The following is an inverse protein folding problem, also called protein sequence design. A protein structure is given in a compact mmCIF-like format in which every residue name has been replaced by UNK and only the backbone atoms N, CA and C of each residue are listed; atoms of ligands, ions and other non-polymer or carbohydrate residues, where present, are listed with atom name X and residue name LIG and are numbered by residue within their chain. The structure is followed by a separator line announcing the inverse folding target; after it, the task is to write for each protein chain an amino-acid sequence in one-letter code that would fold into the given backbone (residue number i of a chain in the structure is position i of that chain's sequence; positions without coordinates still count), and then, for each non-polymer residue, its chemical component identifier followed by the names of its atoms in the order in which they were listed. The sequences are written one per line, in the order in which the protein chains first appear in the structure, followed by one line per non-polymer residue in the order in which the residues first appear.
data_IF_530257441234
#
_entry.id   IF_530257441234
#
_cell.length_a   1.000
_cell.length_b   1.000
_cell.length_c   1.000
_cell.angle_alpha   90.00
_cell.angle_beta   90.00
_cell.angle_gamma   90.00
#
_symmetry.space_group_name_H-M   'P 1'
#
loop_
_entity.id
_entity.type
_entity.pdbx_description
1 polymer ?
#
# COMPACT_ATOMS: atom_id res chain seq x y z
N UNK A 1 17.73 -4.78 -12.69
CA UNK A 1 16.99 -3.71 -11.85
C UNK A 1 16.12 -4.45 -11.41
N UNK A 2 15.28 -5.66 -11.47
CA UNK A 2 14.08 -5.69 -11.09
C UNK A 2 14.17 -6.15 -9.72
N UNK A 3 15.38 -6.94 -9.26
CA UNK A 3 15.88 -6.98 -7.95
C UNK A 3 15.21 -5.79 -6.85
N UNK A 4 16.22 -4.92 -7.37
CA UNK A 4 16.08 -3.30 -6.63
C UNK A 4 14.17 -2.85 -6.41
N UNK A 5 13.59 -3.21 -7.04
CA UNK A 5 11.66 -3.12 -7.37
C UNK A 5 11.38 -3.89 -6.38
N UNK A 6 11.53 -4.95 -5.75
CA UNK A 6 10.73 -5.66 -4.88
C UNK A 6 11.15 -4.76 -3.21
N UNK A 7 12.29 -4.55 -2.65
CA UNK A 7 12.15 -3.45 -1.45
C UNK A 7 11.56 -2.06 -1.63
N UNK A 8 11.58 -1.96 -3.16
CA UNK A 8 11.08 -0.17 -3.02
C UNK A 8 9.23 -0.15 -2.95
N UNK A 9 8.60 -1.53 -3.29
CA UNK A 9 7.51 -1.79 -3.67
C UNK A 9 7.03 -2.12 -1.91
N UNK A 10 7.65 -3.15 -1.21
CA UNK A 10 7.74 -3.64 -0.09
C UNK A 10 7.45 -2.50 1.06
N UNK A 11 8.58 -1.27 0.99
CA UNK A 11 8.32 -0.32 1.53
C UNK A 11 7.36 0.74 1.12
N UNK A 12 6.99 1.42 -0.53
CA UNK A 12 5.84 1.51 -0.80
C UNK A 12 4.38 1.19 -0.23
N UNK A 13 4.50 0.18 -0.40
CA UNK A 13 3.30 -0.38 0.31
C UNK A 13 2.61 -0.41 1.72
N UNK A 14 4.03 -0.65 2.68
CA UNK A 14 4.22 -0.38 4.04
C UNK A 14 3.58 0.70 4.57
N UNK A 15 4.11 2.08 3.72
CA UNK A 15 3.74 3.51 3.95
C UNK A 15 2.54 3.74 3.60
N UNK A 16 1.57 3.14 2.92
CA UNK A 16 0.66 3.61 2.62
C UNK A 16 -0.56 2.32 3.35
N UNK A 17 -0.16 1.36 4.03
CA UNK A 17 -0.87 0.74 4.57
C UNK A 17 -1.11 1.06 6.33
N UNK A 18 0.26 1.36 6.81
CA UNK A 18 0.12 2.22 7.76
C UNK A 18 -0.40 3.66 7.98
N UNK A 19 -0.03 4.36 7.19
CA UNK A 19 -0.57 5.44 6.68
C UNK A 19 -2.09 5.79 6.73
N UNK A 20 -2.89 4.63 6.17
CA UNK A 20 -4.18 4.36 6.14
C UNK A 20 -4.43 3.62 7.54
N UNK A 21 -3.86 3.20 8.08
CA UNK A 21 -4.19 2.92 9.84
C UNK A 21 -4.06 3.98 10.56
N UNK A 22 -3.11 5.08 10.75
CA UNK A 22 -3.14 6.33 11.28
C UNK A 22 -3.76 7.49 11.04
N UNK A 23 -4.26 7.18 9.73
CA UNK A 23 -5.84 8.07 9.30
C UNK A 23 -6.78 7.60 9.66
N UNK A 24 -7.06 6.06 9.94
CA UNK A 24 -8.46 5.64 10.86
C UNK A 24 -8.21 5.73 12.40
N UNK A 25 -7.08 5.73 12.59
CA UNK A 25 -6.91 6.22 13.95
C UNK A 25 -7.33 7.60 14.35
N UNK A 26 -6.90 8.48 13.79
CA UNK A 26 -7.10 10.22 13.77
C UNK A 26 -8.63 10.26 13.44
N UNK A 27 -9.16 9.53 12.49
CA UNK A 27 -10.76 9.86 12.43
C UNK A 27 -11.21 9.56 13.52
N UNK A 28 -11.49 8.75 13.95
CA UNK A 28 -11.94 8.64 15.27
C UNK A 28 -12.22 9.45 16.56
N UNK A 29 -11.23 10.49 16.37
CA UNK A 29 -10.81 11.72 17.42
C UNK A 29 -11.21 12.96 16.82
N UNK A 30 -11.98 13.13 14.92
CA UNK A 30 -12.37 14.20 14.55
C UNK A 30 -13.70 13.78 14.26
N UNK A 31 -14.55 15.22 13.93
CA UNK A 31 -15.86 15.36 13.88
C UNK A 31 -15.85 14.38 12.45
N UNK A 32 -17.25 14.17 11.97
CA UNK A 32 -17.75 13.35 11.21
C UNK A 32 -17.01 14.64 9.68
N UNK A 33 -16.45 13.42 9.02
CA UNK A 33 -15.89 14.38 7.59
C UNK A 33 -16.97 15.16 6.99
N UNK A 34 -16.65 16.87 6.84
CA UNK A 34 -17.68 17.52 5.93
C UNK A 34 -16.91 18.26 4.91
N UNK A 35 -17.17 18.65 3.79
CA UNK A 35 -16.22 19.74 2.98
C UNK A 35 -16.43 21.01 3.72
N UNK A 36 -16.67 21.27 4.66
CA UNK A 36 -16.40 23.10 5.47
C UNK A 36 -14.94 22.79 5.56
N UNK A 37 -14.38 24.13 5.23
CA UNK A 37 -12.93 24.93 5.63
C UNK A 37 -12.66 24.61 6.57
N UNK A 38 -13.64 24.47 8.03
CA UNK A 38 -13.28 24.52 9.63
C UNK A 38 -12.61 22.90 9.48
N UNK A 39 -13.72 22.00 9.27
CA UNK A 39 -13.58 20.28 9.24
C UNK A 39 -12.36 20.30 8.44
N UNK A 40 -11.89 20.41 7.53
CA UNK A 40 -10.58 19.92 6.65
C UNK A 40 -9.58 20.60 7.65
N UNK A 41 -9.34 21.52 8.14
CA UNK A 41 -8.77 22.31 9.05
C UNK A 41 -8.03 21.62 10.47
N UNK A 42 -9.27 21.00 10.78
CA UNK A 42 -8.96 19.73 12.37
C UNK A 42 -8.32 18.81 11.54
N UNK A 43 -8.71 18.09 10.75
CA UNK A 43 -7.92 17.00 10.05
C UNK A 43 -6.74 16.93 9.74
N UNK A 44 -6.28 18.41 9.39
CA UNK A 44 -4.81 18.69 8.96
C UNK A 44 -3.82 19.02 10.48
N UNK A 45 -4.11 19.50 11.56
CA UNK A 45 -3.98 19.81 12.75
C UNK A 45 -3.96 18.78 13.67
N UNK A 46 -4.47 17.46 13.17
CA UNK A 46 -4.46 16.35 13.50
C UNK A 46 -2.93 15.13 13.55
N UNK A 47 -1.89 15.68 14.06
CA UNK A 47 -0.56 15.24 13.98
C UNK A 47 -0.93 13.48 13.66
N UNK A 48 -1.90 12.90 14.09
CA UNK A 48 -1.86 11.27 13.64
C UNK A 48 -1.89 11.17 12.26
N UNK A 49 -3.70 11.80 12.04
CA UNK A 49 -4.39 11.99 10.68
C UNK A 49 -2.99 12.22 9.57
N UNK A 50 -2.33 13.54 9.86
CA UNK A 50 -1.60 14.23 9.17
C UNK A 50 -0.16 13.44 8.27
N UNK A 51 0.19 12.70 9.60
CA UNK A 51 1.30 11.51 9.56
C UNK A 51 0.55 10.86 8.59
N UNK A 52 0.04 10.40 8.54
CA UNK A 52 -1.07 8.83 7.89
C UNK A 52 -1.09 9.62 6.75
N UNK A 53 -1.51 10.47 6.33
CA UNK A 53 -1.79 10.89 5.23
C UNK A 53 -0.53 11.50 4.21
N UNK A 54 0.70 12.06 5.21
CA UNK A 54 1.91 12.28 4.49
C UNK A 54 2.62 10.70 4.15
N UNK A 55 2.16 9.97 5.12
CA UNK A 55 2.73 8.85 4.33
C UNK A 55 2.30 7.74 3.78
N UNK A 56 0.95 7.96 3.56
CA UNK A 56 -0.06 7.76 2.15
C UNK A 56 0.56 8.30 1.20
N UNK A 57 0.27 9.30 1.10
CA UNK A 57 0.90 10.40 -0.73
C UNK A 57 2.49 9.77 -0.79
N UNK A 58 3.38 10.13 0.14
CA UNK A 58 4.85 9.29 -0.01
C UNK A 58 4.70 8.16 -0.54
N UNK A 59 3.73 7.17 0.22
CA UNK A 59 3.90 5.62 -0.37
C UNK A 59 3.23 5.39 -1.74
N UNK A 60 2.45 5.92 -1.79
CA UNK A 60 1.51 6.75 -3.23
C UNK A 60 2.47 7.04 -4.54
N UNK A 61 3.66 7.50 -4.01
CA UNK A 61 4.70 8.45 -5.29
C UNK A 61 5.83 7.19 -5.46
N UNK A 62 6.03 6.61 -4.25
CA UNK A 62 7.21 5.14 -4.06
C UNK A 62 6.61 4.16 -5.07
N UNK A 63 4.78 3.88 -4.94
CA UNK A 63 4.33 3.11 -5.89
C UNK A 63 4.88 3.15 -7.69
N UNK A 64 4.55 4.79 -7.48
CA UNK A 64 4.50 4.92 -9.01
C UNK A 64 5.90 4.68 -9.74
N UNK A 65 7.16 5.07 -9.05
CA UNK A 65 8.35 4.86 -9.29
C UNK A 65 8.71 3.84 -8.86
N UNK A 66 7.98 2.00 -8.26
CA UNK A 66 8.15 1.06 -8.49
C UNK A 66 7.86 1.00 -9.72
N UNK A 67 6.57 0.90 -10.32
CA UNK A 67 5.56 0.59 -11.52
C UNK A 67 6.62 0.80 -12.62
N UNK A 68 7.55 2.32 -12.63
CA UNK A 68 8.14 2.60 -13.68
C UNK A 68 9.50 1.64 -13.95
N UNK A 69 9.55 1.11 -13.25
CA UNK A 69 10.98 0.34 -13.10
C UNK A 69 10.71 -1.25 -12.93
N UNK A 70 10.01 -1.79 -13.00
CA UNK A 70 9.16 -3.22 -12.27
C UNK A 70 7.68 -3.32 -13.12
N UNK A 71 7.43 -4.52 -13.89
CA UNK A 71 5.95 -4.97 -14.48
C UNK A 71 4.80 -5.24 -13.36
N UNK A 72 3.95 -5.05 -13.56
CA UNK A 72 3.04 -5.15 -12.46
C UNK A 72 2.71 -6.14 -12.40
N UNK A 73 3.07 -7.50 -12.64
CA UNK A 73 2.61 -8.45 -12.22
C UNK A 73 3.73 -8.94 -11.30
N UNK A 74 4.63 -8.20 -10.90
CA UNK A 74 5.74 -8.53 -9.86
C UNK A 74 4.87 -7.29 -8.85
N UNK A 75 5.04 -5.97 -9.13
CA UNK A 75 4.33 -5.04 -8.22
C UNK A 75 3.10 -5.41 -7.27
N UNK A 76 2.14 -5.73 -8.27
CA UNK A 76 1.01 -5.86 -7.87
C UNK A 76 1.14 -7.47 -6.21
N UNK A 77 1.67 -8.34 -6.46
CA UNK A 77 1.67 -9.68 -5.77
C UNK A 77 2.68 -8.73 -4.25
N UNK A 78 3.55 -8.35 -4.24
CA UNK A 78 5.17 -7.87 -3.24
C UNK A 78 3.70 -6.73 -2.73
N UNK A 79 3.15 -5.68 -3.06
CA UNK A 79 1.93 -4.87 -2.56
C UNK A 79 1.22 -5.28 -2.00
N UNK A 80 0.64 -6.76 -2.26
CA UNK A 80 -0.05 -6.85 -1.33
C UNK A 80 0.33 -7.35 0.00
N UNK A 81 1.65 -7.76 0.08
CA UNK A 81 2.51 -7.87 1.81
C UNK A 81 2.59 -7.12 2.35
N UNK A 82 2.17 -6.08 1.87
CA UNK A 82 2.07 -4.82 2.84
C UNK A 82 0.81 -5.11 3.63
N UNK A 83 -0.36 -5.58 3.28
CA UNK A 83 -1.40 -6.34 4.82
C UNK A 83 -0.68 -6.73 5.86
N UNK A 84 0.27 -7.53 5.36
CA UNK A 84 0.71 -8.15 6.82
C UNK A 84 1.51 -7.30 7.52
N UNK A 85 2.26 -6.06 6.82
CA UNK A 85 2.98 -5.30 7.52
C UNK A 85 1.90 -4.27 8.51
N UNK A 86 0.47 -4.37 7.24
CA UNK A 86 -0.64 -3.30 8.40
C UNK A 86 -0.91 -4.41 9.78
N UNK A 87 -1.33 -5.35 9.76
CA UNK A 87 -1.53 -6.34 10.69
C UNK A 87 -0.90 -6.57 11.56
N UNK A 88 0.98 -6.57 11.66
CA UNK A 88 1.55 -6.31 12.34
C UNK A 88 1.54 -5.06 13.40
N UNK A 89 1.41 -3.94 12.76
CA UNK A 89 1.41 -2.61 13.20
C UNK A 89 0.01 -2.38 13.41
N UNK A 90 -1.06 -2.57 13.41
CA UNK A 90 -2.31 -2.69 14.10
C UNK A 90 -2.51 -3.54 15.62
N UNK A 91 -1.81 -4.80 15.28
CA UNK A 91 -1.81 -5.52 16.76
C UNK A 91 -0.80 -4.52 17.58
N UNK A 92 0.29 -4.28 17.20
CA UNK A 92 1.50 -3.73 18.56
C UNK A 92 0.93 -1.86 19.01
N UNK A 93 0.41 -1.25 17.14
CA UNK A 93 0.45 0.25 17.75
C UNK A 93 -1.40 0.57 17.71
N UNK A 94 -1.98 -0.14 17.09
CA UNK A 94 -3.50 -0.23 17.93
C UNK A 94 -4.30 -1.23 18.89
N UNK A 95 -3.30 -1.62 19.38
CA UNK A 95 -3.52 -2.80 20.27
C UNK A 95 -5.05 -3.64 19.89
N UNK A 96 -5.01 -3.54 19.00
CA UNK A 96 -6.09 -5.20 17.96
C UNK A 96 -5.47 -5.71 18.26
N UNK A 97 -6.51 -6.76 18.97
CA UNK A 97 -6.11 -8.56 19.29
C UNK A 97 -6.42 -9.56 17.94
N UNK A 98 -5.07 -9.75 17.29
CA UNK A 98 -5.16 -10.81 16.21
C UNK A 98 -5.24 -12.36 16.93
N UNK A 99 -6.50 -12.63 16.04
CA UNK A 99 -6.51 -14.38 16.27
C UNK A 99 -5.49 -15.19 15.93
N UNK A 100 -4.95 -16.38 16.19
CA UNK A 100 -4.17 -17.66 15.75
C UNK A 100 -4.45 -17.75 13.68
N UNK A 101 -5.73 -17.66 13.71
CA UNK A 101 -5.95 -17.38 12.59
C UNK A 101 -5.41 -16.46 11.51
N UNK A 102 -5.68 -14.98 12.19
CA UNK A 102 -4.92 -13.93 11.37
C UNK A 102 -3.10 -14.15 11.55
N UNK A 103 -2.80 -14.40 12.36
CA UNK A 103 -1.20 -14.63 12.29
C UNK A 103 -0.83 -16.02 11.54
N UNK A 104 -1.83 -16.72 11.20
CA UNK A 104 -1.16 -17.75 10.30
C UNK A 104 -1.12 -17.11 8.83
N UNK A 105 -2.22 -16.26 8.43
CA UNK A 105 -2.95 -15.74 7.28
C UNK A 105 -1.66 -15.00 7.12
N UNK A 106 -0.79 -13.76 7.99
CA UNK A 106 0.34 -13.11 8.18
C UNK A 106 1.36 -13.78 7.64
N UNK A 107 1.70 -14.80 8.09
CA UNK A 107 2.26 -15.85 8.07
C UNK A 107 2.86 -15.89 6.05
N UNK A 108 1.27 -16.87 6.05
CA UNK A 108 1.11 -16.91 4.49
C UNK A 108 1.76 -16.31 3.47
N UNK A 109 1.09 -15.01 4.00
CA UNK A 109 1.46 -14.16 3.11
C UNK A 109 3.00 -13.31 3.15
N UNK A 110 3.59 -12.89 3.86
CA UNK A 110 4.97 -13.04 3.98
C UNK A 110 5.76 -13.77 3.01
N UNK A 111 5.11 -15.71 3.83
CA UNK A 111 5.85 -16.48 2.75
C UNK A 111 5.36 -16.48 0.98
N UNK A 112 4.45 -16.17 0.81
CA UNK A 112 3.81 -16.35 -0.29
C UNK A 112 4.61 -15.07 -1.45
N UNK A 113 5.28 -13.52 -0.68
CA UNK A 113 5.76 -12.39 -0.69
C UNK A 113 7.10 -12.66 -1.39
N UNK A 114 7.64 -13.45 -0.71
CA UNK A 114 9.25 -13.74 -0.73
C UNK A 114 9.20 -14.88 -1.65
N UNK A 115 7.82 -15.66 -1.97
CA UNK A 115 8.36 -16.39 -2.93
C UNK A 115 8.12 -15.93 -4.17
N UNK A 116 7.22 -15.24 -4.70
CA UNK A 116 7.60 -14.49 -5.69
C UNK A 116 8.15 -13.38 -5.93
N UNK A 117 9.43 -13.06 -4.87
CA UNK A 117 9.97 -12.29 -4.88
C UNK A 117 11.57 -12.90 -5.68
N UNK A 118 11.47 -14.24 -5.29
CA UNK A 118 12.72 -15.31 -5.52
C UNK A 118 12.50 -15.59 -6.88
N UNK A 119 10.92 -15.57 -7.96
CA UNK A 119 11.09 -16.49 -9.07
C UNK A 119 10.71 -15.02 -10.05
N UNK A 120 10.86 -13.69 -9.43
CA UNK A 120 10.54 -12.81 -10.24
C UNK A 120 12.34 -12.16 -11.30
N UNK A 121 13.03 -12.73 -10.88
CA UNK A 121 14.31 -12.95 -11.79
C UNK A 121 13.96 -13.35 -12.96
N UNK A 122 13.03 -14.59 -13.29
CA UNK A 122 13.23 -15.40 -14.53
C UNK A 122 12.17 -14.85 -15.32
N UNK A 123 11.46 -13.65 -15.36
CA UNK A 123 10.14 -12.81 -16.04
C UNK A 123 11.22 -11.57 -17.10
N UNK A 124 11.16 -12.27 -18.24
CA UNK A 124 11.36 -11.18 -19.07
C UNK A 124 10.60 -9.94 -19.28
N UNK A 125 10.94 -8.78 -19.03
CA UNK A 125 10.13 -7.44 -18.81
C UNK A 125 8.93 -7.59 -19.90
N UNK A 126 7.98 -7.31 -19.47
CA UNK A 126 6.41 -7.19 -20.26
C UNK A 126 6.54 -5.87 -20.66
N UNK A 127 5.93 -6.20 -22.30
CA UNK A 127 5.32 -5.16 -23.31
C UNK A 127 5.16 -3.95 -22.45
N UNK A 128 5.54 -2.99 -22.85
CA UNK A 128 5.70 -1.40 -22.54
C UNK A 128 3.98 -1.38 -23.12
N UNK A 129 2.62 -1.79 -22.52
CA UNK A 129 1.73 -1.45 -23.16
C UNK A 129 1.38 -0.23 -23.31
N UNK A 130 0.90 0.62 -24.45
CA UNK A 130 0.79 1.99 -24.07
C UNK A 130 -0.47 2.12 -23.43
N UNK A 131 -0.21 3.51 -23.35
CA UNK A 131 -1.52 3.71 -22.58
C UNK A 131 -2.37 4.53 -22.99
N UNK A 132 -2.41 4.59 -24.19
CA UNK A 132 -3.64 4.90 -25.15
C UNK A 132 -4.59 3.42 -25.15
N UNK A 133 -3.70 2.33 -25.28
CA UNK A 133 -3.95 1.02 -24.89
C UNK A 133 -5.24 0.15 -23.63
N UNK A 134 -4.81 1.23 -22.62
CA UNK A 134 -5.01 0.52 -21.79
C UNK A 134 -6.30 1.64 -21.03
N UNK A 135 -6.28 2.78 -21.63
CA UNK A 135 -7.37 3.52 -21.51
C UNK A 135 -8.29 2.90 -22.97
N UNK A 136 -8.61 2.77 -23.33
CA UNK A 136 -9.53 2.06 -24.75
C UNK A 136 -9.86 0.63 -24.11
N UNK A 137 -8.95 -0.09 -23.55
CA UNK A 137 -9.70 -1.59 -22.52
C UNK A 137 -10.16 -1.21 -21.56
N UNK A 138 -10.60 0.25 -20.93
CA UNK A 138 -11.04 0.49 -19.70
C UNK A 138 -12.31 1.02 -20.21
N UNK A 139 -12.38 1.69 -21.17
CA UNK A 139 -13.76 2.49 -21.95
C UNK A 139 -14.59 1.54 -22.83
N UNK A 140 -13.52 -0.06 -22.62
CA UNK A 140 -14.78 -1.23 -23.65
C UNK A 140 -14.95 -1.77 -22.61
N UNK A 141 -14.93 -1.85 -20.93
CA UNK A 141 -15.02 -2.62 -20.08
C UNK A 141 -16.51 -1.52 -19.24
N UNK A 142 -16.86 -0.69 -19.33
CA UNK A 142 -17.42 0.31 -18.72
C UNK A 142 -18.65 -0.12 -19.80
#
# INVERSE_FOLDING_TARGET
MTLLAVPVVAVAASCINVGKALQKEGTKRLPRFALDRKVVATYFKDTTWATGMGLDVCGGLLMVVALSIAPVSLVQPVAAGGVAVLAVFSHFRLNEKLERKAWAGVAATVAGTIGIGWTAEEQPGGETVSLARIVLLSLIHI
#
